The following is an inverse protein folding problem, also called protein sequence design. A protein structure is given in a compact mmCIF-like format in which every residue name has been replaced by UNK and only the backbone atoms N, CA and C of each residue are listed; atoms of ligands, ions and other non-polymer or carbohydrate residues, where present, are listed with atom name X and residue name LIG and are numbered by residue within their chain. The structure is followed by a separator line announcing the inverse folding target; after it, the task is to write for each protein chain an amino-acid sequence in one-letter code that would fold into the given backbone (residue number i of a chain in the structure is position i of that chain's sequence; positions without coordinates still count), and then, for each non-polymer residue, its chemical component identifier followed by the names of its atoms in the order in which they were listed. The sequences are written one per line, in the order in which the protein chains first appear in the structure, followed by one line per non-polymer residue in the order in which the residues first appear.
data_IF_426636580427
#
_entry.id   IF_426636580427
#
_cell.length_a   1.000
_cell.length_b   1.000
_cell.length_c   1.000
_cell.angle_alpha   90.00
_cell.angle_beta   90.00
_cell.angle_gamma   90.00
#
_symmetry.space_group_name_H-M   'P 1'
#
loop_
_entity.id
_entity.type
_entity.pdbx_description
1 polymer ?
#
# COMPACT_ATOMS: atom_id res chain seq x y z
N UNK A 1 5.67 12.29 -15.59
CA UNK A 1 6.52 11.71 -16.46
C UNK A 1 7.97 11.88 -15.20
N UNK A 2 8.21 11.15 -15.17
CA UNK A 2 9.41 10.45 -14.20
C UNK A 2 10.84 11.31 -14.19
N UNK A 3 10.95 12.41 -15.43
CA UNK A 3 11.88 12.78 -15.33
C UNK A 3 12.94 13.57 -14.09
N UNK A 4 12.11 13.62 -12.90
CA UNK A 4 12.59 13.79 -11.65
C UNK A 4 12.63 12.90 -10.52
N UNK A 5 12.57 11.74 -11.03
CA UNK A 5 12.46 10.58 -10.16
C UNK A 5 13.35 9.72 -10.59
N UNK A 6 14.16 8.75 -9.58
CA UNK A 6 15.47 7.64 -8.87
C UNK A 6 15.50 7.26 -10.07
N UNK A 7 15.97 6.25 -9.82
CA UNK A 7 16.05 4.92 -11.14
C UNK A 7 14.85 3.91 -10.28
N UNK A 8 14.54 3.51 -9.07
CA UNK A 8 13.32 3.11 -8.49
C UNK A 8 12.47 3.10 -9.28
N UNK A 9 11.59 4.50 -9.13
CA UNK A 9 10.38 4.72 -9.88
C UNK A 9 10.68 4.62 -11.09
N UNK A 10 11.39 4.82 -12.15
CA UNK A 10 11.42 3.95 -13.45
C UNK A 10 11.44 3.01 -13.49
N UNK A 11 12.52 2.11 -12.93
CA UNK A 11 12.45 0.94 -13.43
C UNK A 11 11.04 -0.42 -11.94
N UNK A 12 10.43 0.50 -11.97
CA UNK A 12 9.39 -0.35 -10.91
C UNK A 12 8.01 -0.85 -12.40
N UNK A 13 7.81 -2.25 -12.04
CA UNK A 13 6.55 -2.72 -12.79
C UNK A 13 5.74 -2.33 -12.46
N UNK A 14 4.71 -1.20 -12.35
CA UNK A 14 3.97 -1.15 -11.33
C UNK A 14 2.55 0.15 -12.57
N UNK A 15 3.36 0.38 -13.84
CA UNK A 15 2.51 1.67 -14.63
C UNK A 15 1.29 0.99 -14.64
N UNK A 16 0.39 1.49 -14.77
CA UNK A 16 -1.26 1.28 -15.24
C UNK A 16 -1.36 1.17 -16.63
N UNK A 17 -1.06 1.27 -17.72
CA UNK A 17 -0.23 1.20 -19.03
C UNK A 17 0.47 0.02 -19.47
N UNK A 18 1.68 -0.31 -19.12
CA UNK A 18 2.68 -1.42 -19.44
C UNK A 18 2.49 -2.71 -18.56
N UNK A 19 2.15 -2.67 -17.22
CA UNK A 19 2.21 -3.66 -16.16
C UNK A 19 0.86 -3.96 -15.73
N UNK A 20 -0.27 -3.21 -15.53
CA UNK A 20 -1.38 -3.57 -15.30
C UNK A 20 -2.01 -4.88 -16.34
N UNK A 21 -2.17 -6.15 -15.98
CA UNK A 21 -2.76 -7.20 -16.39
C UNK A 21 -3.85 -7.43 -16.91
N UNK A 22 -4.41 -7.88 -18.65
CA UNK A 22 -5.25 -7.75 -19.09
C UNK A 22 -6.12 -8.90 -18.72
N UNK A 23 -5.67 -10.01 -18.11
CA UNK A 23 -6.43 -11.21 -17.54
C UNK A 23 -7.09 -10.99 -16.14
N UNK A 24 -6.06 -10.47 -15.40
CA UNK A 24 -5.63 -10.68 -14.19
C UNK A 24 -7.01 -9.18 -13.54
N UNK A 25 -6.23 -8.10 -13.87
CA UNK A 25 -6.23 -6.61 -13.58
C UNK A 25 -7.73 -6.17 -14.76
N UNK A 26 -7.70 -6.16 -15.48
CA UNK A 26 -9.11 -5.91 -16.41
C UNK A 26 -9.69 -6.47 -17.05
N UNK A 27 -9.95 -7.60 -16.27
CA UNK A 27 -11.06 -9.04 -16.48
C UNK A 27 -11.11 -9.40 -18.01
N UNK A 28 -10.13 -9.27 -18.71
CA UNK A 28 -10.03 -9.54 -20.18
C UNK A 28 -10.05 -11.35 -20.04
N UNK A 29 -10.89 -11.96 -21.04
CA UNK A 29 -10.81 -13.73 -21.10
C UNK A 29 -9.43 -13.99 -21.76
N UNK A 30 -8.50 -15.18 -21.44
CA UNK A 30 -7.71 -15.40 -22.72
C UNK A 30 -8.28 -15.86 -24.20
N UNK A 31 -9.78 -16.42 -24.37
CA UNK A 31 -10.35 -16.12 -25.15
C UNK A 31 -10.42 -15.25 -26.28
N UNK A 32 -10.44 -13.94 -25.51
CA UNK A 32 -10.51 -13.02 -26.23
C UNK A 32 -9.56 -12.12 -26.52
N UNK A 33 -8.08 -12.54 -26.38
CA UNK A 33 -7.04 -12.13 -26.74
C UNK A 33 -6.44 -12.62 -27.49
N UNK A 34 -6.45 -14.21 -27.69
CA UNK A 34 -6.65 -15.27 -28.64
C UNK A 34 -6.87 -14.72 -30.11
N UNK A 35 -8.78 -14.85 -29.97
CA UNK A 35 -9.35 -14.30 -31.13
C UNK A 35 -8.51 -12.52 -31.64
N UNK A 36 -7.78 -11.61 -30.94
CA UNK A 36 -7.70 -10.44 -30.98
C UNK A 36 -6.01 -10.47 -32.03
N UNK A 37 -5.06 -11.67 -31.67
CA UNK A 37 -4.09 -12.05 -32.11
C UNK A 37 -3.02 -11.14 -31.10
N UNK A 38 -2.73 -9.98 -31.68
CA UNK A 38 -1.53 -8.81 -31.17
C UNK A 38 -2.50 -7.81 -30.51
N UNK A 39 -1.97 -8.25 -29.20
CA UNK A 39 -2.87 -6.95 -28.15
C UNK A 39 -1.78 -6.24 -27.76
N UNK A 40 -1.69 -4.97 -28.16
CA UNK A 40 -0.40 -3.72 -27.81
C UNK A 40 -1.11 -2.86 -26.86
N UNK A 41 -0.32 -2.20 -25.78
CA UNK A 41 1.34 -2.97 -25.50
C UNK A 41 1.08 -4.28 -25.20
N UNK A 42 2.54 -4.83 -25.36
CA UNK A 42 2.13 -6.25 -24.63
C UNK A 42 2.57 -6.03 -23.93
N UNK A 43 1.80 -6.82 -22.67
CA UNK A 43 1.67 -7.27 -21.21
C UNK A 43 1.57 -8.45 -21.08
N UNK A 44 2.50 -9.00 -20.07
CA UNK A 44 2.89 -10.20 -19.98
C UNK A 44 2.12 -11.24 -19.13
N UNK A 45 0.94 -12.02 -19.81
CA UNK A 45 0.18 -12.52 -18.83
C UNK A 45 0.45 -13.24 -17.46
N UNK A 46 -0.34 -12.92 -16.26
CA UNK A 46 0.09 -13.62 -15.33
C UNK A 46 -0.25 -15.72 -14.99
N UNK A 47 0.58 -16.34 -14.87
CA UNK A 47 0.29 -17.75 -14.34
C UNK A 47 1.33 -18.11 -13.27
N UNK A 48 0.15 -18.42 -12.30
CA UNK A 48 -0.10 -19.15 -10.98
C UNK A 48 -0.22 -20.47 -10.83
N UNK A 49 1.50 -21.01 -11.20
CA UNK A 49 1.17 -22.49 -11.17
C UNK A 49 0.50 -23.29 -12.16
N UNK A 50 0.92 -22.57 -13.66
CA UNK A 50 -0.50 -23.35 -14.61
C UNK A 50 -1.67 -22.68 -14.79
N UNK A 51 -2.20 -21.46 -14.26
CA UNK A 51 -3.20 -21.35 -14.31
C UNK A 51 -3.60 -19.13 -14.38
N UNK A 52 -4.05 -19.29 -15.75
CA UNK A 52 -3.78 -17.71 -15.72
C UNK A 52 -4.28 -16.86 -14.82
N UNK A 53 -4.17 -15.21 -15.20
CA UNK A 53 -4.74 -14.58 -13.85
C UNK A 53 -6.31 -14.02 -14.39
N UNK A 54 -6.95 -14.13 -15.14
CA UNK A 54 -8.12 -14.55 -15.21
C UNK A 54 -9.21 -15.76 -14.91
N UNK A 55 -8.43 -16.68 -14.76
CA UNK A 55 -9.36 -18.13 -14.51
C UNK A 55 -9.28 -18.83 -13.17
N UNK A 56 -8.10 -18.22 -12.47
CA UNK A 56 -7.66 -18.21 -11.10
C UNK A 56 -8.64 -17.70 -10.34
N UNK A 57 -8.90 -16.35 -10.09
CA UNK A 57 -9.91 -15.99 -9.47
C UNK A 57 -11.36 -16.63 -9.98
N UNK A 58 -12.06 -16.75 -11.22
CA UNK A 58 -13.05 -16.99 -11.88
C UNK A 58 -13.48 -18.17 -11.71
N UNK A 59 -12.61 -19.32 -11.65
CA UNK A 59 -13.05 -20.87 -11.34
C UNK A 59 -13.63 -21.27 -9.86
N UNK A 60 -13.04 -19.63 -8.57
CA UNK A 60 -13.80 -20.19 -7.39
C UNK A 60 -14.96 -19.83 -7.43
N UNK A 61 -15.96 -18.96 -8.21
CA UNK A 61 -17.27 -18.66 -8.32
C UNK A 61 -18.15 -20.01 -8.94
N UNK A 62 -19.25 -20.45 -8.05
CA UNK A 62 -20.07 -20.98 -8.22
C UNK A 62 -20.88 -20.37 -9.53
N UNK A 63 -21.97 -21.66 -10.00
CA UNK A 63 -23.02 -21.44 -10.98
C UNK A 63 -23.48 -20.36 -11.27
N UNK A 64 -24.24 -19.83 -9.69
CA UNK A 64 -25.43 -18.46 -9.88
C UNK A 64 -24.69 -17.52 -9.55
N UNK A 65 -23.18 -17.46 -9.09
CA UNK A 65 -22.16 -16.25 -9.20
C UNK A 65 -21.90 -16.05 -10.46
N UNK A 66 -22.00 -16.88 -11.47
CA UNK A 66 -20.74 -17.18 -13.02
C UNK A 66 -21.87 -16.38 -13.26
N UNK A 67 -23.48 -16.89 -13.72
CA UNK A 67 -24.29 -15.99 -14.28
C UNK A 67 -24.74 -14.73 -14.04
N UNK A 68 -24.38 -14.51 -12.51
CA UNK A 68 -24.27 -12.85 -12.42
C UNK A 68 -23.71 -12.08 -12.99
N UNK A 69 -22.07 -12.36 -12.87
CA UNK A 69 -20.78 -11.76 -13.22
C UNK A 69 -20.73 -11.74 -15.06
N UNK A 70 -21.19 -13.51 -15.54
CA UNK A 70 -20.61 -13.43 -17.16
C UNK A 70 -21.27 -12.44 -17.98
N UNK A 71 -22.81 -11.42 -17.74
CA UNK A 71 -23.20 -10.39 -18.63
C UNK A 71 -21.92 -9.47 -18.57
N UNK A 72 -21.52 -8.88 -17.25
CA UNK A 72 -20.77 -7.81 -17.20
C UNK A 72 -19.36 -8.04 -18.10
N UNK A 73 -18.94 -9.20 -17.47
CA UNK A 73 -17.38 -9.67 -17.91
C UNK A 73 -17.30 -9.86 -19.60
N UNK A 74 -18.73 -10.55 -20.06
CA UNK A 74 -18.92 -10.31 -21.26
C UNK A 74 -19.02 -9.04 -22.16
N UNK A 75 -19.62 -7.70 -21.60
CA UNK A 75 -19.60 -6.52 -21.86
C UNK A 75 -18.34 -6.01 -22.13
N UNK A 76 -17.49 -6.04 -21.52
CA UNK A 76 -15.80 -5.81 -21.21
C UNK A 76 -14.73 -6.36 -21.98
N UNK A 77 -15.39 -7.94 -22.61
CA UNK A 77 -14.92 -8.11 -23.84
C UNK A 77 -14.97 -7.62 -24.95
N UNK A 78 -16.64 -7.75 -25.14
CA UNK A 78 -16.96 -7.26 -26.45
C UNK A 78 -16.33 -5.45 -27.09
N UNK A 79 -16.75 -5.24 -25.73
CA UNK A 79 -15.88 -3.75 -25.88
C UNK A 79 -14.48 -3.42 -26.10
N UNK A 80 -14.19 -4.61 -25.01
CA UNK A 80 -12.47 -4.48 -25.19
C UNK A 80 -11.91 -4.76 -26.75
N UNK A 81 -12.43 -5.40 -27.32
CA UNK A 81 -11.98 -6.49 -28.41
C UNK A 81 -12.50 -4.85 -29.69
N UNK A 82 -13.76 -4.42 -29.97
CA UNK A 82 -14.13 -3.70 -30.72
C UNK A 82 -13.33 -2.16 -30.66
N UNK A 83 -13.16 -1.85 -29.61
CA UNK A 83 -12.60 -0.55 -29.17
C UNK A 83 -10.71 -0.63 -29.26
N UNK A 84 -10.20 -1.57 -28.41
CA UNK A 84 -9.32 -1.13 -28.24
C UNK A 84 -7.88 -1.33 -29.14
N UNK A 85 -7.51 -1.89 -30.26
CA UNK A 85 -7.31 -1.77 -31.69
C UNK A 85 -6.75 -0.83 -32.27
N UNK A 86 -8.15 0.83 -31.82
CA UNK A 86 -8.13 2.20 -32.70
C UNK A 86 -7.68 3.30 -31.31
N UNK A 87 -7.41 2.40 -30.42
CA UNK A 87 -6.64 3.59 -29.02
C UNK A 87 -5.44 4.03 -29.20
N UNK A 88 -5.25 4.80 -29.08
CA UNK A 88 -3.66 5.64 -28.47
C UNK A 88 -3.19 5.34 -27.10
N UNK A 89 -2.22 5.61 -26.55
CA UNK A 89 -1.48 4.68 -25.43
C UNK A 89 -2.45 5.74 -24.01
N UNK A 90 -2.48 7.10 -24.20
CA UNK A 90 -2.87 7.43 -23.35
C UNK A 90 -4.83 6.89 -23.32
N UNK A 91 -5.51 6.96 -24.04
CA UNK A 91 -6.77 6.52 -23.99
C UNK A 91 -6.55 4.73 -23.28
N UNK A 92 -5.66 4.43 -23.82
CA UNK A 92 -5.91 2.83 -23.26
C UNK A 92 -5.25 3.15 -21.48
N UNK A 93 -4.28 3.64 -21.59
CA UNK A 93 -4.37 3.87 -20.50
C UNK A 93 -5.09 4.45 -18.96
N UNK A 94 -6.33 5.40 -19.68
CA UNK A 94 -7.51 6.22 -19.24
C UNK A 94 -8.30 4.74 -19.41
N UNK A 95 -8.70 3.88 -20.16
CA UNK A 95 -9.86 2.72 -20.15
C UNK A 95 -9.31 1.74 -18.93
N UNK A 96 -8.07 1.62 -18.93
CA UNK A 96 -7.15 0.99 -17.55
C UNK A 96 -7.59 1.44 -16.36
N UNK A 97 -7.22 2.68 -16.29
CA UNK A 97 -7.58 2.99 -14.82
C UNK A 97 -8.90 3.20 -14.54
N UNK A 98 -9.76 3.52 -15.71
CA UNK A 98 -11.43 3.12 -15.02
C UNK A 98 -12.01 2.33 -14.55
N UNK A 99 -11.35 1.05 -15.53
CA UNK A 99 -11.74 -0.30 -15.20
C UNK A 99 -11.49 -0.57 -13.53
N UNK A 100 -9.88 -0.42 -13.86
CA UNK A 100 -9.53 -0.82 -12.09
C UNK A 100 -10.24 0.41 -10.86
N UNK A 101 -10.82 1.06 -11.17
CA UNK A 101 -11.17 2.18 -10.13
C UNK A 101 -12.73 1.80 -9.71
N UNK A 102 -13.60 1.25 -10.82
CA UNK A 102 -14.75 1.11 -11.11
C UNK A 102 -14.42 -0.64 -9.99
N UNK A 103 -13.91 -1.12 -10.17
CA UNK A 103 -13.69 -2.59 -9.80
C UNK A 103 -12.88 -2.20 -7.78
N UNK A 104 -12.36 -1.40 -8.07
CA UNK A 104 -11.85 -1.11 -6.29
C UNK A 104 -12.86 -0.31 -5.57
N UNK A 105 -13.47 0.73 -5.95
CA UNK A 105 -14.65 1.26 -5.44
C UNK A 105 -15.77 0.86 -5.36
N UNK A 106 -16.24 -0.57 -6.20
CA UNK A 106 -16.84 -1.82 -5.92
C UNK A 106 -16.59 -2.36 -4.70
N UNK A 107 -15.30 -3.10 -4.66
CA UNK A 107 -14.79 -3.88 -3.17
C UNK A 107 -15.04 -2.67 -2.15
N UNK A 108 -14.53 -1.57 -1.81
CA UNK A 108 -15.22 -0.76 -0.97
C UNK A 108 -16.19 -0.55 -0.40
N UNK A 109 -17.38 -0.38 -1.46
CA UNK A 109 -18.61 -0.35 -1.25
C UNK A 109 -19.44 -1.62 -0.28
N UNK A 110 -18.66 -2.75 -1.05
CA UNK A 110 -18.83 -3.95 -0.48
C UNK A 110 -18.23 -4.40 1.07
N UNK A 111 -17.14 -3.70 1.66
CA UNK A 111 -16.95 -3.45 2.91
C UNK A 111 -17.64 -2.89 3.76
N UNK A 112 -17.74 -1.83 3.33
CA UNK A 112 -18.27 -0.85 4.14
C UNK A 112 -19.83 -1.05 4.35
N UNK A 113 -20.69 -2.20 3.23
CA UNK A 113 -21.74 -2.98 3.36
C UNK A 113 -21.32 -4.05 4.79
N UNK A 114 -20.62 -4.61 4.75
CA UNK A 114 -20.18 -5.77 5.80
C UNK A 114 -19.79 -4.75 7.25
N UNK A 115 -18.60 -3.73 7.34
CA UNK A 115 -18.37 -2.94 8.23
C UNK A 115 -20.20 -2.97 9.60
N UNK A 116 -21.06 -1.91 8.40
CA UNK A 116 -22.29 -1.76 8.95
C UNK A 116 -23.05 -2.66 9.31
N UNK A 117 -22.97 -4.22 9.17
CA UNK A 117 -23.59 -5.61 9.36
C UNK A 117 -22.71 -5.97 10.59
N UNK A 118 -21.55 -5.82 10.85
CA UNK A 118 -20.79 -6.06 12.21
C UNK A 118 -21.07 -5.38 13.00
N UNK A 119 -20.97 -3.82 12.84
CA UNK A 119 -21.90 -2.74 13.90
C UNK A 119 -23.33 -2.85 13.80
N UNK A 120 -24.15 -3.28 13.60
CA UNK A 120 -25.13 -3.67 13.16
C UNK A 120 -25.82 -4.30 14.52
N UNK A 121 -24.69 -5.57 14.21
CA UNK A 121 -24.79 -6.79 15.48
C UNK A 121 -24.26 -6.40 16.88
N UNK A 122 -23.54 -5.51 16.89
CA UNK A 122 -22.66 -5.62 18.34
C UNK A 122 -24.02 -4.37 18.94
N UNK A 123 -24.92 -3.49 17.98
CA UNK A 123 -25.73 -2.82 18.43
C UNK A 123 -26.79 -3.74 19.45
N UNK A 124 -27.28 -4.62 18.25
CA UNK A 124 -28.79 -5.77 18.20
C UNK A 124 -28.49 -6.28 19.81
N UNK A 125 -27.10 -6.71 19.75
CA UNK A 125 -26.72 -8.00 20.65
C UNK A 125 -25.96 -7.10 22.28
N UNK A 126 -26.18 -5.79 22.42
CA UNK A 126 -25.89 -5.14 23.34
C UNK A 126 -24.41 -4.97 23.69
N UNK A 127 -23.76 -6.02 23.11
CA UNK A 127 -22.34 -5.57 22.93
C UNK A 127 -21.16 -4.27 22.81
N UNK A 128 -21.96 -3.53 21.29
CA UNK A 128 -21.36 -2.13 21.40
C UNK A 128 -20.67 -1.39 22.50
N UNK A 129 -21.24 -1.29 23.54
CA UNK A 129 -20.53 -0.61 24.66
C UNK A 129 -19.53 -1.21 25.60
N UNK A 130 -19.33 -2.32 25.27
CA UNK A 130 -18.00 -2.97 25.75
C UNK A 130 -17.03 -3.37 24.46
N UNK A 131 -17.09 -3.13 23.44
CA UNK A 131 -16.20 -3.71 22.56
C UNK A 131 -15.36 -1.81 21.67
N UNK A 132 -14.20 -2.48 21.96
CA UNK A 132 -13.18 -1.84 21.26
C UNK A 132 -13.19 -1.79 19.49
N UNK A 133 -13.79 -1.12 18.56
CA UNK A 133 -14.18 -1.66 17.12
C UNK A 133 -12.49 -0.96 16.76
N UNK A 134 -11.43 -1.30 16.10
CA UNK A 134 -10.73 -0.79 15.02
C UNK A 134 -10.81 -1.07 13.59
N UNK A 135 -10.74 -0.27 13.06
CA UNK A 135 -10.72 0.17 11.26
C UNK A 135 -9.48 0.37 11.01
N UNK A 136 -8.69 -0.69 10.24
CA UNK A 136 -7.48 0.15 9.17
C UNK A 136 -7.30 -1.57 8.50
N UNK A 137 -6.16 -0.93 7.43
CA UNK A 137 -5.58 -1.59 6.39
C UNK A 137 -3.94 -1.90 6.89
N UNK A 138 -3.80 -2.78 6.22
CA UNK A 138 -2.35 -3.32 5.85
C UNK A 138 -1.02 -2.67 5.58
N UNK A 139 -1.33 -1.79 4.75
CA UNK A 139 -1.19 -0.79 3.53
C UNK A 139 -1.75 -0.03 3.00
N UNK A 140 -1.36 1.17 2.46
CA UNK A 140 -1.81 1.99 1.75
C UNK A 140 -1.74 1.51 0.26
N UNK A 141 -2.45 2.47 -0.35
CA UNK A 141 -2.47 1.58 -2.54
C UNK A 141 -2.30 2.59 -3.35
N UNK A 142 -1.88 2.75 -4.15
CA UNK A 142 -1.76 3.45 -5.55
C UNK A 142 -3.08 3.23 -5.97
N UNK A 143 -4.02 4.26 -6.46
CA UNK A 143 -5.20 4.48 -7.30
C UNK A 143 -4.44 5.19 -8.34
N UNK A 144 -3.41 5.19 -9.05
CA UNK A 144 -3.42 6.15 -10.11
C UNK A 144 -2.67 7.30 -9.79
N UNK A 145 -1.55 7.01 -8.66
CA UNK A 145 -0.88 8.29 -8.32
C UNK A 145 0.23 7.52 -8.95
N UNK A 146 0.98 8.89 -9.07
CA UNK A 146 2.38 8.00 -10.38
C UNK A 146 1.96 7.43 -11.14
N UNK A 147 0.75 7.30 -12.12
CA UNK A 147 0.48 6.20 -12.29
C UNK A 147 0.51 4.90 -12.17
N UNK A 148 0.25 4.52 -11.41
CA UNK A 148 0.62 2.76 -10.54
C UNK A 148 -0.55 2.72 -9.58
N UNK A 149 -0.64 1.19 -9.89
CA UNK A 149 -1.22 0.88 -8.96
C UNK A 149 -0.56 -0.27 -7.83
N UNK A 150 -0.81 -1.18 -6.82
CA UNK A 150 -0.40 -1.60 -5.75
C UNK A 150 0.32 -0.78 -4.67
N UNK A 151 0.98 -1.45 -4.29
CA UNK A 151 1.54 -0.60 -2.80
C UNK A 151 3.95 -0.60 -2.88
N UNK A 152 4.06 -0.98 -1.76
CA UNK A 152 5.71 -1.24 -1.65
C UNK A 152 6.51 -0.19 -1.23
N UNK A 153 6.28 0.60 -2.49
CA UNK A 153 7.14 1.66 -1.24
C UNK A 153 6.87 2.47 -0.89
N UNK A 154 7.23 3.25 -0.15
CA UNK A 154 7.15 4.35 0.97
C UNK A 154 6.45 5.47 0.84
N UNK A 155 6.20 5.91 -0.50
CA UNK A 155 5.90 6.61 -0.56
C UNK A 155 4.25 6.84 0.35
N UNK A 156 3.52 8.22 0.56
CA UNK A 156 2.30 8.29 1.15
C UNK A 156 1.18 7.43 0.76
N UNK A 157 1.05 7.69 0.05
CA UNK A 157 0.03 6.74 -0.80
C UNK A 157 0.29 4.76 -0.29
N UNK A 158 1.58 4.49 -0.35
CA UNK A 158 1.25 2.92 -0.47
C UNK A 158 2.02 2.93 1.66
N UNK A 159 2.10 3.70 1.87
CA UNK A 159 2.78 3.73 3.22
C UNK A 159 1.79 4.11 4.15
N UNK A 160 0.73 5.47 4.16
CA UNK A 160 0.21 5.85 5.02
C UNK A 160 -1.24 4.92 5.24
N UNK A 161 -1.65 4.58 6.28
CA UNK A 161 -3.45 3.51 6.38
C UNK A 161 -4.46 4.11 7.18
N UNK A 162 -5.33 3.95 6.66
CA UNK A 162 -6.16 4.44 7.71
C UNK A 162 -6.14 3.77 8.64
N UNK A 163 -6.86 4.77 10.09
CA UNK A 163 -7.01 3.80 11.14
C UNK A 163 -8.03 4.79 11.70
N UNK A 164 -8.94 4.19 12.29
CA UNK A 164 -9.98 4.57 12.91
C UNK A 164 -10.63 3.21 14.23
N UNK A 165 -10.55 4.04 15.30
CA UNK A 165 -11.17 3.29 16.77
C UNK A 165 -11.98 4.43 16.92
N UNK A 166 -13.19 2.95 18.09
CA UNK A 166 -14.21 3.46 18.16
C UNK A 166 -14.16 2.23 19.69
N UNK A 167 -14.06 3.38 20.92
CA UNK A 167 -14.35 2.46 22.45
C UNK A 167 -15.22 3.43 23.17
N UNK A 168 -16.59 2.71 23.23
CA UNK A 168 -17.32 3.68 24.06
C UNK A 168 -16.67 3.90 25.45
N UNK A 169 -17.05 4.98 26.12
CA UNK A 169 -16.89 5.52 27.33
C UNK A 169 -15.02 5.61 27.75
N UNK A 170 -14.13 5.34 26.73
CA UNK A 170 -12.70 5.58 27.09
C UNK A 170 -12.12 6.69 26.02
N UNK A 171 -12.90 6.20 24.91
CA UNK A 171 -12.44 7.59 23.92
C UNK A 171 -13.93 8.33 23.58
N UNK A 172 -13.19 9.85 23.32
CA UNK A 172 -14.63 10.98 22.87
C UNK A 172 -14.54 11.07 21.85
N UNK A 173 -15.63 10.43 21.40
CA UNK A 173 -16.27 10.68 20.05
C UNK A 173 -15.71 11.82 18.71
N UNK A 174 -15.56 11.71 18.25
CA UNK A 174 -14.76 12.83 16.98
C UNK A 174 -13.66 13.28 16.97
N UNK A 175 -12.83 13.25 18.13
CA UNK A 175 -11.54 12.86 18.24
C UNK A 175 -10.48 13.05 17.00
N UNK A 176 -9.61 13.59 16.51
CA UNK A 176 -8.62 13.46 15.16
C UNK A 176 -7.21 13.85 16.44
N UNK A 177 -6.29 13.17 15.61
CA UNK A 177 -4.65 13.41 15.82
C UNK A 177 -4.00 12.98 14.46
N UNK A 178 -3.16 13.77 14.82
CA UNK A 178 -1.56 14.31 13.57
C UNK A 178 -0.59 13.88 14.28
N UNK A 179 -0.79 12.78 15.26
CA UNK A 179 0.91 12.08 15.70
C UNK A 179 0.78 10.85 15.14
N UNK A 180 2.42 10.52 15.15
CA UNK A 180 3.21 9.72 13.73
C UNK A 180 2.60 8.03 15.05
N UNK A 181 2.08 7.34 14.22
CA UNK A 181 1.96 5.97 15.15
C UNK A 181 2.46 5.05 13.69
N UNK A 182 2.65 3.60 14.08
CA UNK A 182 2.95 2.56 13.45
C UNK A 182 1.93 1.66 13.79
N UNK A 183 1.95 0.76 12.63
CA UNK A 183 1.01 -0.89 12.93
C UNK A 183 2.03 -1.63 13.68
N UNK A 184 2.66 -1.46 14.51
CA UNK A 184 3.33 -2.06 15.46
C UNK A 184 2.75 -1.51 16.89
N UNK A 185 1.97 -0.61 16.90
CA UNK A 185 1.51 -0.42 18.13
C UNK A 185 0.21 -0.61 18.42
N UNK A 186 -0.20 -1.44 17.87
CA UNK A 186 -2.02 -2.44 17.88
C UNK A 186 -1.45 -3.07 18.85
N UNK A 187 -0.29 -4.37 19.32
CA UNK A 187 -0.06 -5.16 20.04
C UNK A 187 0.04 -4.41 21.32
N UNK A 188 0.26 -3.51 21.62
CA UNK A 188 0.59 -2.88 23.19
C UNK A 188 -0.22 -2.25 23.27
N UNK A 189 -1.18 -1.82 22.30
CA UNK A 189 -2.25 -1.05 22.64
C UNK A 189 -3.55 -1.88 23.14
N UNK A 190 -3.53 -3.29 22.76
CA UNK A 190 -4.36 -4.23 22.94
C UNK A 190 -4.27 -4.65 24.59
N UNK A 191 -3.13 -4.91 24.26
CA UNK A 191 -2.39 -5.58 25.91
C UNK A 191 -3.07 -4.66 27.00
N UNK A 192 -2.54 -3.14 27.08
CA UNK A 192 -2.73 -2.56 27.76
C UNK A 192 -4.20 -2.34 27.74
N UNK A 193 -5.27 -2.05 26.85
CA UNK A 193 -6.70 -2.17 27.02
C UNK A 193 -7.19 -3.35 27.68
N UNK A 194 -6.44 -4.59 27.23
CA UNK A 194 -6.86 -5.39 28.32
C UNK A 194 -6.14 -5.88 29.78
N UNK A 195 -5.46 -4.99 30.45
CA UNK A 195 -4.88 -4.57 31.62
C UNK A 195 -4.01 -6.05 31.78
N UNK A 196 -2.91 -6.19 30.61
CA UNK A 196 -2.09 -6.94 30.66
C UNK A 196 -0.78 -6.12 30.45
N UNK A 197 -0.09 -7.02 31.27
CA UNK A 197 1.84 -6.61 31.05
C UNK A 197 2.08 -6.79 29.90
N UNK A 198 2.86 -5.16 29.20
CA UNK A 198 2.88 -5.42 27.74
C UNK A 198 4.78 -6.09 28.16
N UNK A 199 4.92 -7.08 27.33
CA UNK A 199 6.35 -7.72 27.33
C UNK A 199 7.28 -6.61 26.60
N UNK A 200 8.57 -6.67 27.42
CA UNK A 200 9.64 -5.60 27.17
C UNK A 200 10.22 -5.75 25.67
N UNK A 201 10.25 -6.88 25.08
CA UNK A 201 10.37 -6.96 23.69
C UNK A 201 9.79 -6.47 22.34
N UNK A 202 8.75 -6.13 22.69
CA UNK A 202 7.92 -5.22 21.50
C UNK A 202 8.21 -3.84 21.56
N UNK A 203 8.24 -3.28 20.34
CA UNK A 203 8.69 -2.61 19.72
C UNK A 203 7.82 -1.11 19.37
N UNK A 204 6.85 -1.59 19.63
CA UNK A 204 5.34 -0.70 19.22
C UNK A 204 5.32 0.26 20.19
N UNK A 205 4.31 1.55 20.76
CA UNK A 205 4.21 1.96 21.75
C UNK A 205 2.65 2.26 22.06
N UNK A 206 2.74 1.97 22.83
CA UNK A 206 0.83 2.12 23.38
C UNK A 206 0.24 3.11 22.99
N UNK A 207 -0.92 2.79 22.19
CA UNK A 207 -2.34 3.84 21.53
C UNK A 207 -2.78 5.00 22.83
N UNK A 208 -2.54 4.15 23.62
CA UNK A 208 -3.80 4.48 24.68
C UNK A 208 -3.57 5.96 25.18
N UNK A 209 -2.58 6.69 25.49
CA UNK A 209 -2.50 7.81 25.47
C UNK A 209 -3.41 9.13 24.69
N UNK A 210 -3.10 8.49 23.28
CA UNK A 210 -3.81 9.39 22.44
C UNK A 210 -5.39 9.31 22.02
N UNK A 211 -5.72 7.87 22.47
CA UNK A 211 -7.06 7.49 22.39
C UNK A 211 -7.60 8.07 23.71
N UNK A 212 -6.92 8.68 24.71
CA UNK A 212 -7.56 9.60 25.91
C UNK A 212 -7.49 10.65 25.90
N UNK A 213 -6.80 11.25 24.55
CA UNK A 213 -6.34 13.05 24.42
C UNK A 213 -5.34 13.24 25.36
N UNK A 214 -4.36 12.23 25.98
CA UNK A 214 -2.99 12.82 26.77
C UNK A 214 -2.06 12.65 25.50
N UNK A 215 -2.46 13.81 25.31
CA UNK A 215 -1.20 13.96 23.75
C UNK A 215 0.15 14.45 24.35
N UNK A 216 0.42 14.65 25.40
CA UNK A 216 1.52 15.12 26.16
C UNK A 216 2.71 14.30 26.59
N UNK A 217 1.71 12.89 26.88
CA UNK A 217 2.82 11.48 26.75
C UNK A 217 3.24 10.79 25.57
N UNK A 218 2.59 11.63 24.37
CA UNK A 218 3.54 10.74 22.91
C UNK A 218 4.61 12.33 22.66
N UNK A 219 5.56 10.78 22.15
CA UNK A 219 6.71 12.09 22.03
C UNK A 219 7.64 11.34 20.68
N UNK A 220 6.63 10.16 19.65
CA UNK A 220 7.16 9.74 18.53
C UNK A 220 7.38 10.86 17.88
N UNK A 221 8.71 11.36 17.32
CA UNK A 221 8.94 12.15 16.19
C UNK A 221 8.88 11.79 14.65
N UNK A 222 9.26 10.66 14.75
CA UNK A 222 9.33 9.66 13.03
C UNK A 222 9.21 8.58 13.60
N UNK A 223 8.75 7.73 11.96
CA UNK A 223 8.51 6.04 11.45
C UNK A 223 9.32 5.62 11.21
N UNK A 224 9.71 4.65 11.31
CA UNK A 224 10.64 3.99 10.63
C UNK A 224 10.09 3.04 9.54
N UNK A 225 10.62 2.74 8.38
CA UNK A 225 10.08 1.59 7.15
C UNK A 225 11.40 1.08 6.59
N UNK A 226 11.12 -0.35 6.47
CA UNK A 226 11.99 -1.57 5.52
C UNK A 226 11.13 -2.05 4.83
N UNK A 227 11.35 -2.48 3.77
CA UNK A 227 10.70 -3.22 2.67
C UNK A 227 12.17 -4.09 1.63
N UNK A 228 11.80 -5.05 1.80
CA UNK A 228 12.64 -6.14 1.46
C UNK A 228 12.68 -6.91 0.32
N UNK A 229 11.30 -7.14 -0.27
CA UNK A 229 10.54 -8.01 -1.19
C UNK A 229 11.50 -7.25 -2.68
N UNK A 230 12.59 -7.89 -3.06
CA UNK A 230 12.93 -7.74 -4.46
C UNK A 230 14.54 -8.39 -5.04
N UNK A 231 14.27 -9.12 -5.91
CA UNK A 231 13.91 -8.80 -7.00
C UNK A 231 12.75 -10.03 -6.69
N UNK A 232 11.32 -9.29 -7.10
CA UNK A 232 10.13 -9.85 -7.18
C UNK A 232 8.93 -9.29 -7.89
N UNK A 233 7.47 -9.74 -7.88
CA UNK A 233 6.59 -8.78 -8.35
C UNK A 233 6.70 -7.67 -8.37
N UNK A 234 6.05 -6.76 -9.58
CA UNK A 234 6.13 -5.07 -9.37
C UNK A 234 7.65 -4.85 -9.70
N UNK A 235 8.40 -5.60 -9.10
CA UNK A 235 10.43 -4.89 -9.47
C UNK A 235 10.68 -3.92 -8.77
N UNK A 236 9.57 -3.55 -7.14
CA UNK A 236 9.93 -2.61 -6.40
C UNK A 236 11.37 -2.70 -5.85
N UNK A 237 12.15 -1.99 -5.45
CA UNK A 237 13.47 -2.13 -4.96
C UNK A 237 13.51 -2.21 -3.42
N UNK A 238 14.53 -2.70 -2.69
CA UNK A 238 14.32 -3.04 -1.69
C UNK A 238 15.28 -1.43 -0.89
N UNK A 239 14.45 -1.19 0.45
CA UNK A 239 14.82 0.20 1.18
C UNK A 239 14.52 0.56 2.37
N UNK A 240 14.80 1.04 2.70
CA UNK A 240 14.62 1.09 4.15
C UNK A 240 14.51 3.24 4.50
N UNK A 241 13.63 3.60 5.23
CA UNK A 241 13.61 5.21 5.63
C UNK A 241 12.93 5.55 6.97
N UNK A 242 13.21 6.78 7.08
CA UNK A 242 12.93 7.63 8.36
C UNK A 242 11.84 8.31 7.69
N UNK A 243 9.87 8.58 8.45
CA UNK A 243 9.33 9.58 7.97
C UNK A 243 9.12 10.22 9.20
N UNK A 244 8.95 11.67 8.82
CA UNK A 244 8.69 12.35 9.91
C UNK A 244 7.84 13.50 9.52
N UNK A 245 6.93 14.58 10.12
CA UNK A 245 5.97 15.35 9.99
C UNK A 245 6.38 16.02 8.45
N UNK A 246 7.16 16.89 8.78
CA UNK A 246 8.14 17.25 7.31
C UNK A 246 8.62 17.02 6.74
N UNK A 247 9.40 15.52 6.48
CA UNK A 247 10.40 15.39 5.90
C UNK A 247 9.64 13.53 5.66
N UNK A 248 10.31 13.14 4.47
CA UNK A 248 10.71 11.90 4.66
C UNK A 248 12.19 11.60 3.46
N UNK A 249 13.14 10.64 4.64
CA UNK A 249 13.91 10.48 3.75
C UNK A 249 14.04 8.68 3.59
N UNK A 250 14.55 8.08 2.16
CA UNK A 250 14.81 6.92 1.90
C UNK A 250 16.22 6.25 1.44
N UNK A 251 16.46 5.56 1.35
CA UNK A 251 17.62 4.78 0.87
C UNK A 251 17.43 3.38 0.42
N UNK A 252 17.77 3.31 -1.24
CA UNK A 252 17.34 2.41 -1.63
C UNK A 252 18.44 1.57 -1.98
N UNK A 253 18.55 0.48 -1.41
CA UNK A 253 20.38 -0.09 -0.82
C UNK A 253 20.73 -1.50 -2.23
N UNK A 254 19.27 -1.99 -2.86
CA UNK A 254 19.54 -2.92 -3.93
C UNK A 254 18.87 -2.76 -4.94
N UNK A 255 18.90 -3.24 -6.34
CA UNK A 255 20.92 -3.20 -6.94
C UNK A 255 20.94 -1.84 -6.95
N UNK A 256 20.20 -1.04 -6.27
CA UNK A 256 21.17 0.08 -6.95
C UNK A 256 21.33 1.02 -5.30
N UNK A 257 22.17 2.08 -5.46
CA UNK A 257 22.45 2.69 -4.12
C UNK A 257 21.88 3.87 -4.55
N UNK A 258 20.98 4.25 -3.97
CA UNK A 258 20.28 5.81 -4.37
C UNK A 258 19.70 6.17 -3.19
N UNK A 259 20.07 7.40 -2.69
CA UNK A 259 19.09 8.33 -1.63
C UNK A 259 18.23 9.42 -2.44
N UNK A 260 17.03 9.38 -1.27
CA UNK A 260 15.93 9.93 -2.05
C UNK A 260 15.37 10.89 -0.91
N UNK A 261 15.25 12.20 -0.59
CA UNK A 261 14.61 13.18 0.68
C UNK A 261 13.14 13.96 -0.30
N UNK A 262 12.30 14.17 0.17
CA UNK A 262 11.03 14.74 0.18
C UNK A 262 10.51 15.61 1.29
N UNK A 263 10.69 16.67 0.52
CA UNK A 263 9.66 17.69 1.85
C UNK A 263 8.39 17.58 1.91
N UNK A 264 7.61 17.04 2.64
CA UNK A 264 6.24 16.76 2.47
C UNK A 264 5.33 17.77 2.92
N UNK A 265 5.80 18.56 3.17
CA UNK A 265 4.84 20.28 3.28
C UNK A 265 4.78 21.14 2.30
N UNK A 266 6.08 20.93 1.30
CA UNK A 266 6.38 21.93 0.15
C UNK A 266 5.87 20.64 -0.98
N UNK A 267 5.95 19.54 -0.77
CA UNK A 267 5.89 18.74 -2.55
C UNK A 267 4.59 17.58 -1.32
N UNK A 268 3.29 17.43 -0.78
CA UNK A 268 2.63 16.60 -0.04
C UNK A 268 2.41 15.29 -1.34
N UNK A 269 2.83 15.43 -2.57
CA UNK A 269 2.50 14.17 -3.72
C UNK A 269 3.98 13.60 -3.45
N UNK A 270 5.25 14.02 -3.10
CA UNK A 270 6.61 13.26 -3.49
C UNK A 270 6.93 13.23 -4.75
N UNK A 271 6.88 14.66 -5.61
CA UNK A 271 7.18 14.20 -7.10
C UNK A 271 8.46 15.23 -7.40
N UNK A 272 9.29 15.67 -6.44
CA UNK A 272 10.60 16.08 -6.39
C UNK A 272 11.33 15.66 -4.77
N UNK A 273 12.64 14.65 -5.34
CA UNK A 273 13.58 14.33 -4.71
C UNK A 273 14.32 15.59 -4.66
N UNK A 274 14.27 16.03 -3.16
CA UNK A 274 15.22 17.47 -3.32
C UNK A 274 16.75 16.73 -2.42
N UNK A 275 16.88 15.53 -2.76
CA UNK A 275 18.43 14.99 -1.77
C UNK A 275 19.58 15.59 -2.13
N UNK A 276 19.40 16.08 -3.18
CA UNK A 276 20.94 17.11 -3.61
C UNK A 276 20.98 18.57 -4.15
N UNK A 277 19.66 18.67 -2.97
CA UNK A 277 19.45 20.49 -3.47
C UNK A 277 20.38 20.82 -1.66
N UNK A 278 21.38 21.65 -1.99
CA UNK A 278 22.28 22.29 -1.18
C UNK A 278 21.12 22.99 0.13
N UNK A 279 20.46 23.52 -0.45
CA UNK A 279 19.78 23.86 0.79
C UNK A 279 18.79 23.15 1.65
N UNK A 280 18.72 21.51 1.49
CA UNK A 280 18.51 20.81 2.50
C UNK A 280 19.66 19.96 2.61
N UNK A 281 20.86 20.31 2.42
CA UNK A 281 21.66 19.38 3.07
C UNK A 281 21.82 19.28 4.79
N UNK A 282 21.92 20.50 5.46
CA UNK A 282 21.62 20.14 7.07
C UNK A 282 20.90 19.07 7.63
N UNK A 283 19.62 18.85 6.70
CA UNK A 283 17.99 18.52 7.32
C UNK A 283 18.57 16.47 6.71
N UNK A 284 19.65 16.48 5.73
CA UNK A 284 19.58 15.52 4.96
C UNK A 284 20.62 14.84 5.85
N UNK A 285 21.62 15.80 6.75
CA UNK A 285 22.44 14.96 7.37
C UNK A 285 21.91 14.43 8.86
N UNK A 286 21.19 15.66 9.16
CA UNK A 286 20.28 15.30 11.06
C UNK A 286 18.94 14.26 10.78
N UNK A 287 18.52 14.15 9.41
CA UNK A 287 18.02 12.31 9.03
C UNK A 287 18.59 11.60 8.85
N UNK A 288 19.83 11.77 8.38
CA UNK A 288 20.67 10.25 8.39
C UNK A 288 20.98 9.61 9.91
N UNK A 289 21.29 10.46 10.95
CA UNK A 289 21.53 10.78 12.11
C UNK A 289 20.39 9.81 12.87
N UNK A 290 19.34 10.63 12.76
CA UNK A 290 18.12 10.10 13.19
C UNK A 290 17.56 8.65 12.70
N UNK A 291 17.95 8.06 11.36
CA UNK A 291 17.06 7.01 10.63
C UNK A 291 18.59 5.81 11.62
N UNK A 292 19.67 6.09 11.66
CA UNK A 292 20.64 5.58 12.07
C UNK A 292 20.31 5.28 13.62
N UNK A 293 19.27 6.08 14.54
CA UNK A 293 19.44 6.05 15.88
C UNK A 293 17.97 4.88 15.65
N UNK A 294 16.82 5.11 14.60
CA UNK A 294 16.12 4.44 14.72
C UNK A 294 16.36 3.00 14.11
N UNK A 295 17.15 3.02 13.21
CA UNK A 295 18.14 1.08 13.19
C UNK A 295 18.60 0.32 14.34
N UNK A 296 19.26 1.48 15.26
CA UNK A 296 19.49 0.59 15.99
C UNK A 296 18.39 0.48 17.57
N UNK A 297 17.03 1.32 17.57
CA UNK A 297 16.43 1.05 18.45
C UNK A 297 15.51 -0.40 17.82
N UNK A 298 15.18 -0.24 16.61
CA UNK A 298 14.65 -1.38 15.61
C UNK A 298 14.85 -2.90 15.61
N UNK A 299 16.29 -2.73 16.41
CA UNK A 299 17.62 -3.57 16.49
C UNK A 299 17.70 -4.12 14.87
N UNK A 300 17.67 -3.37 13.70
CA UNK A 300 18.14 -3.72 12.39
C UNK A 300 19.02 -3.16 11.81
N UNK A 301 19.85 -3.87 11.07
CA UNK A 301 21.47 -3.65 10.78
C UNK A 301 22.11 -3.63 9.07
N UNK A 302 22.94 -3.49 9.02
CA UNK A 302 23.29 -3.97 7.70
C UNK A 302 23.53 -5.16 7.50
N UNK A 303 24.08 -6.07 8.46
CA UNK A 303 23.71 -7.86 8.26
C UNK A 303 22.74 -8.24 7.95
N UNK A 304 21.68 -7.59 8.52
CA UNK A 304 20.26 -8.12 8.27
C UNK A 304 19.77 -7.97 6.90
N UNK A 305 19.67 -6.68 6.31
CA UNK A 305 20.09 -6.44 5.23
C UNK A 305 20.55 -7.25 3.96
N UNK A 306 22.31 -7.41 3.74
CA UNK A 306 22.61 -8.66 3.35
C UNK A 306 22.32 -10.15 3.91
N UNK A 307 22.02 -10.19 4.62
CA UNK A 307 21.03 -11.86 4.64
C UNK A 307 19.83 -11.95 3.66
N UNK A 308 19.12 -10.82 3.97
CA UNK A 308 17.49 -11.31 2.94
C UNK A 308 18.33 -11.16 1.92
N UNK A 309 19.13 -10.39 1.24
CA UNK A 309 19.69 -10.59 -0.24
C UNK A 309 20.75 -11.49 -0.49
N UNK A 310 21.19 -12.37 0.28
CA UNK A 310 21.84 -13.65 0.26
C UNK A 310 21.04 -14.90 0.29
N UNK A 311 19.66 -14.89 0.73
CA UNK A 311 18.50 -15.39 1.10
C UNK A 311 18.22 -15.82 -0.10
N UNK A 312 17.98 -14.72 -1.12
CA UNK A 312 16.99 -14.36 -2.69
C UNK A 312 18.44 -15.03 -3.96
N UNK A 313 19.37 -14.84 -3.50
CA UNK A 313 20.32 -15.20 -4.49
C UNK A 313 20.35 -16.74 -4.44
N UNK A 314 20.62 -17.68 -3.29
CA UNK A 314 20.16 -19.03 -2.94
C UNK A 314 19.07 -19.88 -3.53
N UNK A 315 17.50 -19.45 -3.75
CA UNK A 315 16.29 -19.66 -4.20
C UNK A 315 16.83 -20.15 -6.08
#
# INVERSE_FOLDING_TARGET
DYSNRGTTAKTAEMNLLQHMKYGHDSKIRPETIEEMGEVKPYVAPMNWSGIDGFTGPYRRANNEQKALYDPVIDSINIWFKANWPGMNDEQKMKWKYQRYMQDYLACISSVDDNVGRVLDYLEKSGLAKNTMVVYTSDQGFYLGEHGWFDKRFIYDESFKTPLMIRWPNEIKPGITNDEMVQNLDFAQTFLEAAQIKVPDDMQGESLIPLLKGDIAQWNREAVYYHYYEYPAVHMVKRHYGIVTKEYKLVHFYYDVDEWELYDRKKDPQEMKNVYNDPLYASIVEELKISLAELRLKYKDSKELDQKYIDMIKQQ
#
